data_IF_517883765936
#
_entry.id   IF_517883765936
#
_cell.length_a   1.000
_cell.length_b   1.000
_cell.length_c   1.000
_cell.angle_alpha   90.00
_cell.angle_beta   90.00
_cell.angle_gamma   90.00
#
_symmetry.space_group_name_H-M   'P 1'
#
loop_
_entity.id
_entity.type
_entity.pdbx_description
1 polymer ?
#
# COMPACT_ATOMS: atom_id res chain seq x y z
N UNK A 1 7.70 -17.85 -1.35
CA UNK A 1 7.06 -17.66 -0.29
C UNK A 1 6.81 -15.90 -0.15
N UNK A 2 5.57 -15.80 -0.60
CA UNK A 2 5.76 -14.36 -0.47
C UNK A 2 4.99 -13.56 0.94
N UNK A 3 5.67 -12.67 1.64
CA UNK A 3 5.80 -11.65 2.47
C UNK A 3 4.62 -11.46 3.38
N UNK A 4 3.39 -11.60 2.82
CA UNK A 4 2.24 -11.48 3.64
C UNK A 4 1.55 -13.37 4.12
N UNK A 5 2.53 -14.23 3.55
CA UNK A 5 2.19 -15.60 3.83
C UNK A 5 3.47 -15.74 5.43
N UNK A 6 4.10 -14.94 5.33
CA UNK A 6 5.33 -14.77 6.96
C UNK A 6 4.67 -13.77 7.49
N UNK A 7 3.35 -13.17 7.40
CA UNK A 7 3.10 -11.77 8.79
C UNK A 7 1.83 -12.79 8.73
N UNK A 8 1.22 -13.56 7.82
CA UNK A 8 -0.24 -14.06 8.61
C UNK A 8 0.32 -15.16 9.65
N UNK A 9 1.47 -15.80 9.15
CA UNK A 9 2.11 -17.38 10.17
C UNK A 9 2.74 -16.62 11.28
N UNK A 10 3.20 -15.95 11.53
CA UNK A 10 3.24 -14.82 12.40
C UNK A 10 2.47 -14.88 13.30
N UNK A 11 1.19 -14.19 12.79
CA UNK A 11 -0.10 -13.75 13.42
C UNK A 11 -0.88 -15.07 14.24
N UNK A 12 -0.72 -15.98 13.31
CA UNK A 12 -1.44 -17.18 13.84
C UNK A 12 -0.58 -17.96 14.86
N UNK A 13 0.90 -17.93 15.23
CA UNK A 13 1.76 -18.48 15.81
C UNK A 13 1.55 -17.45 17.38
N UNK A 14 1.05 -16.18 17.47
CA UNK A 14 0.98 -15.50 18.57
C UNK A 14 -0.58 -15.57 19.19
N UNK A 15 -1.17 -16.21 18.10
CA UNK A 15 -2.76 -16.03 18.67
C UNK A 15 -2.61 -17.77 18.59
N UNK A 16 -1.79 -18.61 18.65
CA UNK A 16 -1.59 -19.77 19.25
C UNK A 16 -0.67 -19.71 20.85
N UNK A 17 -0.09 -18.94 20.68
CA UNK A 17 0.91 -18.53 21.71
C UNK A 17 -0.24 -18.40 22.56
N UNK A 18 -1.03 -16.88 23.11
CA UNK A 18 -1.48 -16.46 23.59
C UNK A 18 -2.68 -17.40 23.95
N UNK A 19 -3.79 -18.20 23.40
CA UNK A 19 -4.29 -19.74 23.46
C UNK A 19 -3.56 -20.43 24.13
N UNK A 20 -2.29 -21.00 24.25
CA UNK A 20 -1.44 -21.64 25.58
C UNK A 20 -1.43 -21.07 26.51
N UNK A 21 -1.44 -19.80 26.34
CA UNK A 21 -1.02 -18.78 27.97
C UNK A 21 -2.28 -18.61 28.62
N UNK A 22 -3.70 -19.12 27.84
CA UNK A 22 -4.87 -18.45 28.80
C UNK A 22 -4.99 -20.26 29.27
N UNK A 23 -4.65 -21.58 28.76
CA UNK A 23 -4.48 -23.00 29.03
C UNK A 23 -3.51 -23.13 30.24
N UNK A 24 -2.16 -22.70 30.41
CA UNK A 24 -1.79 -23.33 31.50
C UNK A 24 -1.32 -22.42 32.57
N UNK A 25 -2.21 -21.97 32.98
CA UNK A 25 -2.71 -21.19 34.12
C UNK A 25 -3.73 -21.59 34.78
N UNK A 26 -4.05 -22.98 34.73
CA UNK A 26 -4.99 -23.65 35.22
C UNK A 26 -4.12 -24.89 36.31
N UNK A 27 -3.21 -24.67 36.69
CA UNK A 27 -2.48 -25.49 37.31
C UNK A 27 -1.77 -24.51 38.81
N UNK A 28 -2.62 -23.66 39.38
CA UNK A 28 -2.07 -23.53 41.18
C UNK A 28 -3.83 -23.74 41.96
N UNK A 29 -3.90 -24.50 42.61
CA UNK A 29 -4.97 -25.05 43.33
C UNK A 29 -5.76 -24.05 44.20
N UNK A 30 -7.02 -23.58 44.76
CA UNK A 30 -7.91 -22.81 45.62
C UNK A 30 -7.47 -21.61 46.28
N UNK A 31 -7.01 -20.44 45.72
CA UNK A 31 -7.55 -19.03 46.08
C UNK A 31 -7.95 -18.20 44.50
N UNK A 32 -7.88 -18.91 43.31
CA UNK A 32 -8.17 -18.36 42.23
C UNK A 32 -8.91 -18.14 41.17
N UNK A 33 -9.73 -19.42 41.81
CA UNK A 33 -11.23 -19.81 41.34
C UNK A 33 -12.30 -18.30 41.12
N UNK A 34 -12.75 -17.49 41.86
CA UNK A 34 -13.04 -16.62 42.23
C UNK A 34 -12.88 -15.58 42.00
N UNK A 35 -11.31 -14.77 41.47
CA UNK A 35 -10.91 -14.05 41.56
C UNK A 35 -11.13 -13.91 39.82
N UNK A 36 -10.55 -14.79 39.10
CA UNK A 36 -10.84 -15.02 37.65
C UNK A 36 -12.28 -14.62 37.28
N UNK A 37 -13.03 -15.48 38.30
CA UNK A 37 -14.80 -15.24 37.58
C UNK A 37 -15.15 -13.65 38.08
N UNK A 38 -15.04 -13.05 39.37
CA UNK A 38 -15.12 -11.73 39.32
C UNK A 38 -14.64 -10.53 38.47
N UNK A 39 -13.62 -11.21 37.97
CA UNK A 39 -13.00 -10.28 37.22
C UNK A 39 -14.03 -10.40 35.64
N UNK A 40 -14.15 -11.51 35.28
CA UNK A 40 -14.68 -11.84 34.12
C UNK A 40 -16.33 -10.96 33.77
N UNK A 41 -16.98 -11.53 35.06
CA UNK A 41 -18.24 -10.84 35.06
C UNK A 41 -17.94 -9.10 35.47
N UNK A 42 -17.03 -9.11 36.10
CA UNK A 42 -16.98 -7.08 36.16
C UNK A 42 -16.77 -6.51 34.42
N UNK A 43 -15.81 -7.50 33.45
CA UNK A 43 -15.69 -7.02 32.00
C UNK A 43 -16.63 -7.21 31.29
N UNK A 44 -17.24 -8.12 31.46
CA UNK A 44 -18.73 -8.53 30.92
C UNK A 44 -19.91 -7.23 31.17
N UNK A 45 -20.07 -6.60 32.68
CA UNK A 45 -20.49 -5.81 33.05
C UNK A 45 -19.94 -4.79 32.37
N UNK A 46 -19.15 -4.17 32.04
CA UNK A 46 -18.64 -2.83 31.77
C UNK A 46 -18.69 -2.77 30.07
N UNK A 47 -18.07 -3.96 29.67
CA UNK A 47 -18.67 -4.11 28.05
C UNK A 47 -20.10 -3.24 27.78
N UNK A 48 -20.61 -3.90 28.30
CA UNK A 48 -22.38 -4.04 28.28
C UNK A 48 -23.06 -2.64 28.30
N UNK A 49 -22.42 -2.17 29.75
CA UNK A 49 -22.72 -0.69 29.78
C UNK A 49 -22.42 0.24 28.96
N UNK A 50 -20.88 -0.09 27.88
CA UNK A 50 -20.34 1.20 27.31
C UNK A 50 -19.72 0.57 25.88
N UNK A 51 -20.17 -0.39 25.37
CA UNK A 51 -19.79 -0.90 24.18
C UNK A 51 -20.62 -0.65 23.13
N UNK A 52 -22.34 -0.91 23.68
CA UNK A 52 -23.40 -0.77 22.47
C UNK A 52 -24.06 0.71 23.30
N UNK A 53 -23.95 1.32 22.09
CA UNK A 53 -24.89 2.80 22.36
C UNK A 53 -26.44 2.89 21.52
N UNK A 54 -27.09 3.16 22.40
CA UNK A 54 -28.48 3.52 21.20
C UNK A 54 -28.57 4.41 20.44
N UNK A 55 -27.28 5.59 20.41
CA UNK A 55 -27.48 6.62 19.70
C UNK A 55 -26.80 6.08 18.11
N UNK A 56 -25.98 4.58 18.32
CA UNK A 56 -25.19 4.25 17.22
C UNK A 56 -25.50 3.00 16.97
N UNK A 57 -26.27 2.84 15.81
CA UNK A 57 -26.66 1.27 15.69
C UNK A 57 -25.58 0.34 15.08
N UNK A 58 -25.05 0.87 14.45
CA UNK A 58 -23.64 0.16 14.33
C UNK A 58 -22.43 -0.46 15.15
N UNK A 59 -22.88 -0.14 16.53
CA UNK A 59 -22.27 -0.57 17.82
C UNK A 59 -23.01 -2.09 18.20
N UNK A 60 -23.92 -2.07 17.62
CA UNK A 60 -24.91 -3.55 18.44
C UNK A 60 -24.28 -4.94 18.22
N UNK A 61 -23.52 -4.31 16.92
CA UNK A 61 -22.40 -6.21 16.58
C UNK A 61 -21.22 -6.13 17.27
N UNK A 62 -20.66 -5.22 17.96
CA UNK A 62 -19.16 -5.18 19.01
C UNK A 62 -19.37 -6.19 19.43
N UNK A 63 -20.26 -6.61 20.27
CA UNK A 63 -20.80 -7.58 21.41
C UNK A 63 -21.71 -8.88 21.17
N UNK A 64 -21.30 -10.28 21.08
CA UNK A 64 -22.09 -11.00 20.98
C UNK A 64 -23.28 -11.35 22.63
N UNK A 65 -24.59 -12.14 22.08
CA UNK A 65 -25.12 -12.12 22.85
C UNK A 65 -24.88 -12.67 24.33
N UNK A 66 -23.07 -12.86 24.75
CA UNK A 66 -23.05 -13.31 25.88
C UNK A 66 -22.34 -12.43 26.49
N UNK A 67 -22.47 -11.22 25.97
CA UNK A 67 -21.61 -10.15 26.56
C UNK A 67 -20.19 -10.02 26.25
N UNK A 68 -19.33 -11.16 25.55
CA UNK A 68 -17.80 -11.21 24.66
C UNK A 68 -17.60 -10.31 23.71
N UNK A 69 -16.79 -9.86 23.62
CA UNK A 69 -16.36 -9.05 22.06
C UNK A 69 -16.85 -10.18 20.85
N UNK A 70 -17.17 -9.21 19.94
CA UNK A 70 -17.24 -10.04 18.85
C UNK A 70 -15.95 -9.54 17.99
N UNK A 71 -14.93 -11.03 17.43
CA UNK A 71 -13.70 -10.34 16.98
C UNK A 71 -13.49 -10.23 15.60
N UNK A 72 -15.08 -10.81 14.99
CA UNK A 72 -15.43 -10.45 13.77
C UNK A 72 -15.78 -8.87 13.33
N UNK A 73 -16.27 -8.34 14.23
CA UNK A 73 -16.63 -6.55 13.95
C UNK A 73 -15.46 -6.09 13.61
N UNK A 74 -14.12 -6.30 14.55
CA UNK A 74 -13.03 -5.80 14.38
C UNK A 74 -11.99 -6.41 13.60
N UNK A 75 -12.46 -7.39 12.54
CA UNK A 75 -11.26 -7.30 11.55
C UNK A 75 -11.50 -6.34 10.52
N UNK A 76 -11.16 -5.93 9.68
CA UNK A 76 -10.95 -5.29 8.41
C UNK A 76 -11.36 -6.28 7.60
N UNK A 77 -12.83 -5.77 7.00
CA UNK A 77 -13.52 -6.21 6.00
C UNK A 77 -12.75 -5.91 4.59
N UNK A 78 -12.22 -7.30 4.59
CA UNK A 78 -11.33 -8.16 2.94
C UNK A 78 -12.82 -7.84 2.55
N UNK A 79 -12.99 -6.92 1.17
CA UNK A 79 -14.17 -6.76 0.17
C UNK A 79 -13.29 -7.75 -0.46
N UNK A 80 -13.46 -8.92 -0.94
CA UNK A 80 -13.29 -9.58 -1.82
C UNK A 80 -13.24 -9.40 -3.32
N UNK A 81 -12.34 -7.86 -3.65
CA UNK A 81 -11.98 -7.18 -4.51
C UNK A 81 -10.71 -8.34 -5.21
N UNK A 82 -10.82 -10.07 -5.39
CA UNK A 82 -10.31 -10.51 -6.04
C UNK A 82 -10.50 -10.62 -7.76
N UNK A 83 -9.74 -9.02 -7.75
CA UNK A 83 -9.21 -8.72 -9.26
C UNK A 83 -8.26 -9.75 -9.21
N UNK A 84 -8.21 -10.79 -10.21
CA UNK A 84 -6.87 -11.32 -10.82
C UNK A 84 -6.06 -10.19 -10.88
N UNK A 85 -4.68 -10.43 -10.18
CA UNK A 85 -3.68 -9.61 -10.02
C UNK A 85 -3.36 -9.27 -11.83
N UNK A 86 -3.97 -8.24 -12.29
CA UNK A 86 -3.55 -8.00 -13.16
C UNK A 86 -2.40 -7.56 -13.91
N UNK A 87 -1.52 -8.30 -14.87
CA UNK A 87 -0.40 -8.29 -15.50
C UNK A 87 -0.24 -6.61 -15.93
N UNK A 88 1.12 -6.10 -15.66
CA UNK A 88 1.49 -4.95 -16.73
C UNK A 88 2.11 -5.39 -18.03
N UNK A 89 1.74 -5.40 -19.27
CA UNK A 89 1.90 -6.33 -20.20
C UNK A 89 2.69 -4.74 -21.21
N UNK A 90 3.33 -5.40 -22.64
CA UNK A 90 3.88 -4.80 -23.78
C UNK A 90 2.64 -3.48 -24.38
N UNK A 91 1.29 -4.23 -24.37
CA UNK A 91 0.29 -2.96 -24.48
C UNK A 91 -0.25 -2.19 -23.70
N UNK A 92 0.07 -2.92 -22.28
CA UNK A 92 -0.35 -1.38 -21.72
C UNK A 92 1.02 -0.40 -21.16
N UNK A 93 1.78 -0.93 -21.43
CA UNK A 93 3.14 0.15 -21.96
C UNK A 93 3.33 1.07 -22.93
N UNK A 94 2.83 0.66 -24.39
CA UNK A 94 2.46 1.21 -25.43
C UNK A 94 1.13 2.13 -25.45
N UNK A 95 0.33 1.83 -24.63
CA UNK A 95 -0.66 2.61 -24.49
C UNK A 95 -0.75 3.64 -23.86
N UNK A 96 0.59 3.39 -22.73
CA UNK A 96 0.78 4.68 -22.11
C UNK A 96 1.52 5.55 -22.50
N UNK A 97 2.57 5.16 -23.23
CA UNK A 97 3.16 5.82 -24.47
C UNK A 97 2.49 6.65 -25.36
N UNK A 98 1.45 6.05 -25.89
CA UNK A 98 0.51 6.72 -26.52
C UNK A 98 -0.50 8.35 -26.25
N UNK A 99 -0.92 7.68 -24.72
CA UNK A 99 -0.91 8.90 -23.53
C UNK A 99 0.10 9.93 -23.27
N UNK A 100 1.33 9.65 -23.01
CA UNK A 100 2.32 10.52 -23.30
C UNK A 100 2.35 11.76 -23.99
N UNK A 101 2.47 11.01 -25.14
CA UNK A 101 2.37 11.52 -26.63
C UNK A 101 1.33 12.38 -26.77
N UNK A 102 0.03 12.38 -26.38
CA UNK A 102 -1.54 13.05 -26.56
C UNK A 102 -1.34 14.54 -25.38
N UNK A 103 -1.54 13.37 -23.82
CA UNK A 103 -1.58 14.25 -23.31
C UNK A 103 -0.87 14.89 -22.56
N UNK A 104 0.60 14.43 -22.53
CA UNK A 104 1.83 14.76 -21.46
C UNK A 104 1.78 14.13 -20.25
N UNK A 105 2.94 14.13 -19.63
CA UNK A 105 3.22 13.21 -18.28
C UNK A 105 2.49 14.73 -17.16
N UNK A 106 2.15 13.64 -15.99
CA UNK A 106 1.01 14.49 -15.40
C UNK A 106 -0.56 14.29 -15.32
N UNK A 107 -1.05 14.40 -16.76
CA UNK A 107 -2.27 14.34 -17.13
C UNK A 107 -2.84 12.83 -16.84
N UNK A 108 -2.75 12.05 -16.12
CA UNK A 108 -2.90 10.70 -15.45
C UNK A 108 -4.08 10.32 -15.69
N UNK A 109 -5.48 11.32 -15.80
CA UNK A 109 -6.57 11.09 -15.79
C UNK A 109 -7.43 11.20 -17.22
N UNK A 110 -6.85 11.77 -17.59
CA UNK A 110 -6.84 11.82 -19.08
C UNK A 110 -6.49 10.28 -19.93
N UNK A 111 -5.51 10.11 -19.87
CA UNK A 111 -4.74 8.98 -20.26
C UNK A 111 -5.69 7.78 -19.37
N UNK A 112 -5.80 7.57 -18.06
CA UNK A 112 -6.75 6.32 -17.68
C UNK A 112 -8.12 6.33 -18.62
N UNK A 113 -8.80 7.58 -18.47
CA UNK A 113 -10.13 7.70 -19.10
C UNK A 113 -9.91 7.19 -20.42
N UNK A 114 -9.40 7.18 -21.04
CA UNK A 114 -9.34 7.02 -22.76
C UNK A 114 -8.45 6.01 -23.00
N UNK A 115 -7.64 5.70 -22.37
CA UNK A 115 -6.54 4.45 -22.89
C UNK A 115 -6.56 3.12 -22.02
N UNK A 116 -6.78 3.73 -20.75
CA UNK A 116 -5.91 2.33 -19.60
C UNK A 116 -6.96 2.65 -18.22
N UNK A 117 -8.59 2.78 -18.75
CA UNK A 117 -9.59 2.86 -17.40
C UNK A 117 -9.01 2.06 -16.20
N UNK A 118 -8.79 1.05 -16.23
CA UNK A 118 -8.45 -0.66 -15.33
C UNK A 118 -7.45 0.12 -14.50
N UNK A 119 -6.44 0.78 -14.99
CA UNK A 119 -5.39 1.45 -14.43
C UNK A 119 -5.61 2.79 -12.94
N UNK A 120 -5.20 2.58 -11.95
CA UNK A 120 -5.06 3.92 -11.45
C UNK A 120 -4.33 4.79 -11.62
N UNK A 121 -4.54 6.37 -11.55
CA UNK A 121 -3.83 7.01 -11.70
C UNK A 121 -2.56 7.33 -11.09
N UNK A 122 -2.16 6.53 -9.91
CA UNK A 122 -1.19 6.62 -9.41
C UNK A 122 -0.17 5.06 -10.17
N UNK A 123 -0.44 4.25 -10.53
CA UNK A 123 -0.34 3.02 -11.49
C UNK A 123 0.48 3.67 -12.07
N UNK A 124 -0.27 4.55 -13.62
CA UNK A 124 0.24 5.18 -14.30
C UNK A 124 1.35 5.93 -14.52
N UNK A 125 1.55 6.53 -13.01
CA UNK A 125 2.83 7.92 -12.41
C UNK A 125 3.86 6.86 -12.30
N UNK A 126 3.66 5.86 -11.34
CA UNK A 126 4.90 4.48 -11.72
C UNK A 126 5.19 3.61 -12.60
N UNK A 127 4.71 3.36 -13.29
CA UNK A 127 4.86 2.56 -14.75
C UNK A 127 5.61 3.91 -15.43
N UNK A 128 5.76 5.10 -15.43
CA UNK A 128 6.00 6.59 -16.29
C UNK A 128 7.40 6.63 -15.62
N UNK A 129 7.32 6.44 -14.29
CA UNK A 129 8.36 6.48 -13.22
C UNK A 129 9.96 5.62 -13.93
N UNK A 130 9.19 4.59 -13.95
CA UNK A 130 10.33 3.17 -14.78
C UNK A 130 10.31 3.52 -16.28
N UNK A 131 9.34 4.08 -16.91
CA UNK A 131 9.60 4.10 -18.54
C UNK A 131 10.76 4.99 -18.71
N UNK A 132 10.51 6.53 -18.24
CA UNK A 132 11.30 7.17 -18.26
C UNK A 132 12.55 6.92 -17.55
N UNK A 133 13.01 6.18 -16.39
CA UNK A 133 14.12 5.97 -15.47
C UNK A 133 14.14 7.42 -14.66
N UNK A 134 13.08 7.82 -14.30
CA UNK A 134 13.20 9.14 -13.01
C UNK A 134 12.51 9.20 -12.19
N UNK A 135 12.63 9.03 -10.83
CA UNK A 135 11.36 9.17 -9.58
C UNK A 135 10.77 10.12 -9.72
N UNK A 136 11.50 11.62 -9.51
CA UNK A 136 10.90 13.12 -9.36
C UNK A 136 10.40 12.97 -11.16
N UNK A 137 9.01 13.35 -11.43
CA UNK A 137 8.36 13.77 -12.47
C UNK A 137 8.12 15.35 -12.83
N UNK A 138 8.36 16.17 -12.14
CA UNK A 138 8.13 17.20 -12.24
C UNK A 138 8.60 18.35 -13.13
N UNK A 139 9.83 17.82 -13.92
CA UNK A 139 10.66 18.59 -14.44
C UNK A 139 9.81 18.05 -16.04
N UNK A 140 9.42 16.63 -15.77
CA UNK A 140 8.67 17.00 -17.32
C UNK A 140 7.01 17.15 -17.65
N UNK A 141 6.84 17.87 -16.41
CA UNK A 141 5.24 18.05 -16.32
C UNK A 141 4.69 18.85 -17.45
N UNK A 142 3.69 17.88 -18.20
CA UNK A 142 3.06 18.60 -19.66
C UNK A 142 3.98 18.46 -20.29
N UNK A 143 5.06 17.55 -20.64
CA UNK A 143 6.39 17.10 -21.70
C UNK A 143 5.36 16.14 -22.56
N UNK A 144 5.33 16.20 -23.69
CA UNK A 144 4.98 15.41 -24.74
C UNK A 144 6.23 14.53 -25.32
N UNK A 145 6.37 13.35 -25.97
CA UNK A 145 7.23 12.84 -26.64
C UNK A 145 6.63 11.33 -26.75
N UNK A 146 7.41 10.76 -27.90
CA UNK A 146 7.18 9.63 -28.74
C UNK A 146 8.19 8.46 -27.98
N UNK A 147 7.72 7.33 -27.89
CA UNK A 147 8.51 6.18 -27.82
C UNK A 147 10.19 6.17 -27.58
N UNK A 148 10.83 7.16 -29.18
CA UNK A 148 12.18 7.06 -29.20
C UNK A 148 12.75 8.31 -28.26
N UNK A 149 11.46 9.43 -28.06
CA UNK A 149 12.57 10.40 -27.32
C UNK A 149 11.91 10.17 -25.42
N UNK A 150 11.22 9.46 -25.42
CA UNK A 150 10.97 8.51 -24.11
C UNK A 150 12.75 7.65 -23.91
N UNK A 151 12.63 6.77 -24.66
CA UNK A 151 14.21 6.34 -24.55
C UNK A 151 15.16 7.03 -24.47
N UNK A 152 15.53 8.07 -25.10
CA UNK A 152 16.26 9.16 -25.25
C UNK A 152 16.65 9.93 -23.73
N UNK A 153 15.80 9.94 -23.40
CA UNK A 153 15.00 10.62 -21.58
C UNK A 153 15.55 9.41 -20.73
N UNK A 154 14.82 8.13 -20.72
CA UNK A 154 15.76 7.08 -20.13
C UNK A 154 17.29 6.82 -20.31
N UNK A 155 17.99 7.04 -21.08
CA UNK A 155 19.41 7.20 -21.33
C UNK A 155 20.11 7.94 -20.78
N UNK A 156 19.35 8.90 -20.70
CA UNK A 156 20.21 10.28 -20.65
C UNK A 156 19.88 10.57 -18.78
N UNK A 157 19.00 9.89 -18.44
CA UNK A 157 18.52 9.72 -16.69
C UNK A 157 19.57 8.59 -16.49
N UNK A 158 19.43 7.24 -17.00
CA UNK A 158 20.76 6.51 -16.61
C UNK A 158 22.09 6.87 -16.90
N UNK A 159 22.13 7.55 -17.61
CA UNK A 159 24.10 8.35 -17.69
C UNK A 159 24.14 9.16 -16.80
N UNK A 160 23.04 9.76 -16.21
CA UNK A 160 23.43 10.55 -14.90
C UNK A 160 23.58 10.04 -13.93
N UNK A 161 22.53 9.36 -13.77
CA UNK A 161 22.39 8.44 -12.30
C UNK A 161 23.77 7.18 -12.31
N UNK A 162 24.10 7.20 -13.42
CA UNK A 162 25.75 6.11 -13.48
C UNK A 162 26.56 7.33 -13.20
N UNK A 163 26.64 8.38 -13.58
CA UNK A 163 27.59 9.04 -13.54
C UNK A 163 27.78 9.48 -12.13
N UNK A 164 26.82 10.30 -11.13
CA UNK A 164 26.69 10.37 -9.71
C UNK A 164 26.57 9.40 -8.44
N UNK A 165 25.76 8.02 -8.91
CA UNK A 165 25.54 6.86 -7.96
C UNK A 165 24.35 6.82 -7.79
N UNK A 166 23.40 7.50 -8.80
CA UNK A 166 22.19 7.78 -8.08
C UNK A 166 20.93 6.69 -8.94
N UNK A 167 21.74 5.95 -9.98
CA UNK A 167 20.62 5.28 -10.68
C UNK A 167 20.47 3.83 -9.51
N UNK A 168 19.46 3.92 -8.84
CA UNK A 168 18.62 2.84 -8.23
C UNK A 168 17.21 2.33 -8.60
N UNK A 169 17.55 0.84 -8.86
CA UNK A 169 16.32 0.28 -9.45
C UNK A 169 16.12 0.52 -10.59
N UNK A 170 16.64 0.81 -11.43
CA UNK A 170 16.15 1.52 -12.92
C UNK A 170 15.83 2.26 -12.75
N UNK A 171 15.99 3.33 -12.05
CA UNK A 171 15.53 4.99 -11.52
C UNK A 171 16.75 5.75 -11.45
N UNK A 172 16.71 7.19 -11.80
CA UNK A 172 17.51 8.08 -11.17
C UNK A 172 16.39 8.54 -9.98
N UNK A 173 17.34 8.81 -9.15
CA UNK A 173 16.91 9.23 -7.46
C UNK A 173 17.69 10.41 -7.50
N UNK A 174 17.09 11.73 -6.42
CA UNK A 174 17.46 12.68 -5.99
C UNK A 174 18.91 12.89 -5.28
N UNK A 175 20.05 13.41 -5.72
CA UNK A 175 21.39 13.45 -4.75
C UNK A 175 20.94 14.77 -3.56
N UNK A 176 22.10 14.28 -2.57
CA UNK A 176 22.22 15.24 -1.59
C UNK A 176 22.77 16.80 -2.21
N UNK A 177 23.61 16.20 -2.84
CA UNK A 177 24.38 17.64 -3.61
C UNK A 177 24.04 18.24 -4.17
N UNK A 178 22.97 18.26 -4.90
CA UNK A 178 22.15 18.58 -6.01
C UNK A 178 23.01 18.91 -7.30
N UNK A 179 23.71 17.82 -7.73
CA UNK A 179 24.74 18.14 -9.12
C UNK A 179 23.93 17.56 -10.10
N UNK A 180 22.83 16.29 -9.88
CA UNK A 180 22.35 15.47 -10.82
C UNK A 180 20.98 16.73 -11.21
N UNK A 181 20.31 17.49 -10.06
CA UNK A 181 19.35 18.52 -10.53
C UNK A 181 19.64 19.48 -11.33
N UNK A 182 20.90 19.73 -11.03
CA UNK A 182 21.32 20.89 -12.20
C UNK A 182 22.27 20.46 -13.25
N UNK A 183 22.83 19.03 -13.47
CA UNK A 183 22.96 18.75 -14.79
C UNK A 183 21.47 18.69 -16.14
N UNK A 184 20.41 18.24 -14.94
CA UNK A 184 19.24 17.81 -16.21
C UNK A 184 18.40 19.43 -15.84
N UNK A 185 18.48 20.35 -15.16
CA UNK A 185 18.18 21.81 -16.12
C UNK A 185 18.86 22.24 -16.94
N UNK A 186 20.34 21.92 -16.88
CA UNK A 186 20.97 22.24 -18.17
C UNK A 186 20.93 21.25 -19.59
N UNK A 187 20.25 20.51 -19.30
CA UNK A 187 19.83 19.63 -20.47
C UNK A 187 19.13 19.88 -20.96
N UNK A 188 17.64 19.65 -20.26
CA UNK A 188 16.22 21.18 -20.96
C UNK A 188 15.96 22.34 -21.12
N UNK A 189 17.00 23.29 -20.64
CA UNK A 189 17.63 24.38 -21.19
C UNK A 189 18.03 24.62 -23.08
N UNK A 190 18.35 23.48 -23.31
CA UNK A 190 18.88 23.64 -24.77
C UNK A 190 17.81 22.82 -25.50
#
# INVERSE_FOLDING_TARGET
>A
MSEENVIDAIMDDLLTEESQLEQDHSSSEDESGEVVDARQKWAIFMRNQFSVRAEFPSTESILKANGRLNQEYFRPKVEPQQSEERAWTDVERDLLIQGIQQYGIGNWNDIRKELLNEWTSNDLRLKCIRLIGRQNLQLYKDWKGNADEIQQEYENNKRIGSKYGTWKQSVLVYDDDGKVEEELMAYHQK
#
